data_IF_902448490165
#
_entry.id   IF_902448490165
#
_cell.length_a   1.000
_cell.length_b   1.000
_cell.length_c   1.000
_cell.angle_alpha   90.00
_cell.angle_beta   90.00
_cell.angle_gamma   90.00
#
_symmetry.space_group_name_H-M   'P 1'
#
loop_
_entity.id
_entity.type
_entity.pdbx_description
1 polymer ?
#
# COMPACT_ATOMS: atom_id res chain seq x y z
N UNK A 1 18.89 -59.80 4.74
CA UNK A 1 19.83 -59.14 5.68
C UNK A 1 19.43 -58.76 6.18
N UNK A 2 19.13 -58.41 7.90
CA UNK A 2 18.52 -57.05 8.39
C UNK A 2 19.42 -56.50 8.88
N UNK A 3 19.27 -55.03 9.09
CA UNK A 3 20.17 -54.59 9.12
C UNK A 3 19.91 -53.72 11.02
N UNK A 4 19.91 -54.39 11.93
CA UNK A 4 19.82 -53.94 13.09
C UNK A 4 20.43 -52.16 13.50
N UNK A 5 19.62 -51.45 13.56
CA UNK A 5 19.96 -49.82 13.78
C UNK A 5 20.29 -49.91 15.30
N UNK A 6 19.62 -50.36 16.60
CA UNK A 6 19.59 -50.01 17.64
C UNK A 6 18.26 -51.06 18.55
N UNK A 7 18.47 -51.49 19.91
CA UNK A 7 17.39 -52.14 20.60
C UNK A 7 16.74 -51.14 20.79
N UNK A 8 16.84 -49.60 20.84
CA UNK A 8 15.99 -48.53 21.69
C UNK A 8 16.13 -47.31 20.68
N UNK A 9 15.39 -46.35 20.46
CA UNK A 9 15.35 -45.20 20.40
C UNK A 9 15.54 -44.37 21.71
N UNK A 10 16.71 -43.55 21.38
CA UNK A 10 17.35 -42.82 23.33
C UNK A 10 16.57 -41.60 23.07
N UNK A 11 16.28 -40.84 21.61
CA UNK A 11 15.86 -39.52 21.48
C UNK A 11 15.96 -38.84 20.27
N UNK A 12 15.05 -37.87 20.21
CA UNK A 12 15.64 -36.66 18.39
C UNK A 12 15.21 -35.86 19.49
N UNK A 13 16.17 -35.02 18.76
CA UNK A 13 16.80 -33.72 18.55
C UNK A 13 16.95 -33.15 17.22
N UNK A 14 17.05 -31.67 17.64
CA UNK A 14 17.28 -30.82 16.40
C UNK A 14 18.81 -30.03 16.69
N UNK A 15 19.40 -30.72 17.80
CA UNK A 15 21.05 -30.36 18.13
C UNK A 15 21.67 -31.43 18.49
N UNK A 16 22.68 -31.23 18.12
CA UNK A 16 23.45 -33.10 18.80
C UNK A 16 23.66 -32.94 19.97
N UNK A 17 23.33 -32.09 21.30
CA UNK A 17 22.90 -32.06 23.03
C UNK A 17 21.86 -33.42 22.83
N UNK A 18 22.43 -34.23 23.62
CA UNK A 18 21.24 -35.54 23.97
C UNK A 18 21.54 -35.41 25.39
N UNK A 19 20.63 -35.42 26.66
CA UNK A 19 20.62 -35.30 27.81
C UNK A 19 22.14 -36.33 28.41
N UNK A 20 22.47 -37.35 27.61
CA UNK A 20 23.65 -38.47 28.28
C UNK A 20 24.90 -38.35 27.64
N UNK A 21 24.46 -37.52 26.28
CA UNK A 21 25.54 -37.29 25.31
C UNK A 21 25.84 -36.76 24.66
N UNK A 22 27.14 -35.45 24.58
CA UNK A 22 27.38 -34.40 23.15
C UNK A 22 28.28 -35.15 22.11
N UNK A 23 27.83 -34.86 21.27
CA UNK A 23 28.14 -35.38 19.94
C UNK A 23 29.25 -34.56 19.66
N UNK A 24 30.31 -34.41 19.19
CA UNK A 24 31.66 -33.64 18.72
C UNK A 24 31.05 -32.94 17.36
N UNK A 25 30.46 -31.93 17.47
CA UNK A 25 29.79 -30.62 16.31
C UNK A 25 30.74 -31.22 15.23
N UNK A 26 32.19 -31.31 15.03
CA UNK A 26 32.88 -31.55 14.18
C UNK A 26 32.29 -32.57 13.23
N UNK A 27 31.74 -33.18 13.65
CA UNK A 27 30.76 -34.41 12.41
C UNK A 27 29.83 -34.03 11.81
N UNK A 28 29.65 -32.59 12.10
CA UNK A 28 28.14 -31.93 11.35
C UNK A 28 28.99 -31.16 9.84
N UNK A 29 28.93 -32.14 9.08
CA UNK A 29 28.73 -30.78 7.74
C UNK A 29 28.19 -29.58 7.67
N UNK A 30 28.29 -28.45 7.44
CA UNK A 30 27.05 -27.28 7.55
C UNK A 30 26.02 -27.66 6.37
N UNK A 31 25.17 -27.49 6.79
CA UNK A 31 23.63 -27.90 5.64
C UNK A 31 23.25 -26.69 5.90
N UNK A 32 22.26 -26.51 4.47
CA UNK A 32 21.75 -24.76 4.34
C UNK A 32 20.72 -24.71 5.16
N UNK A 33 19.87 -26.35 4.85
CA UNK A 33 18.48 -26.94 5.36
C UNK A 33 18.64 -27.32 6.99
N UNK A 34 17.18 -27.34 7.72
CA UNK A 34 17.29 -28.31 9.55
C UNK A 34 17.68 -29.19 8.79
N UNK A 35 18.37 -29.97 10.18
CA UNK A 35 18.36 -31.48 10.27
C UNK A 35 18.13 -31.66 11.36
N UNK A 36 17.57 -33.09 11.47
CA UNK A 36 16.76 -33.62 12.44
C UNK A 36 18.01 -34.94 12.82
N UNK A 37 17.86 -35.08 14.30
CA UNK A 37 19.37 -36.40 14.75
C UNK A 37 18.50 -37.46 15.56
N UNK A 38 18.47 -38.53 15.20
CA UNK A 38 17.57 -39.71 16.25
C UNK A 38 18.88 -40.35 16.35
N UNK A 39 18.73 -40.42 17.73
CA UNK A 39 20.05 -41.66 18.75
C UNK A 39 19.22 -42.71 19.34
N UNK A 40 19.78 -43.61 18.46
CA UNK A 40 19.29 -45.11 18.94
C UNK A 40 20.79 -45.73 19.81
N UNK A 41 20.81 -46.62 20.61
CA UNK A 41 21.44 -47.29 21.61
C UNK A 41 21.05 -48.70 21.65
N UNK A 42 22.25 -49.80 21.27
CA UNK A 42 22.06 -51.10 21.47
C UNK A 42 22.35 -52.06 22.86
N UNK A 43 21.44 -52.35 23.88
CA UNK A 43 22.67 -52.98 24.83
C UNK A 43 23.72 -54.00 24.59
N UNK A 44 23.92 -54.35 23.42
CA UNK A 44 25.17 -55.35 22.85
C UNK A 44 26.46 -54.32 23.54
N UNK A 45 26.77 -55.11 24.00
CA UNK A 45 28.52 -54.44 24.99
C UNK A 45 29.57 -55.46 24.04
N UNK A 46 30.56 -54.72 24.14
CA UNK A 46 32.03 -55.40 24.14
C UNK A 46 32.89 -54.90 25.06
N UNK A 47 34.52 -55.55 24.95
CA UNK A 47 35.51 -55.22 25.27
C UNK A 47 35.74 -53.54 25.32
N UNK A 48 35.83 -53.30 24.16
CA UNK A 48 36.11 -51.71 23.60
C UNK A 48 35.02 -50.67 23.47
N UNK A 49 33.62 -51.14 23.69
CA UNK A 49 32.35 -50.53 23.95
C UNK A 49 31.87 -50.73 25.26
N UNK A 50 32.26 -50.34 26.46
CA UNK A 50 31.22 -51.03 27.87
C UNK A 50 29.95 -50.80 28.19
N UNK A 51 29.88 -49.09 27.35
CA UNK A 51 28.56 -48.80 27.67
C UNK A 51 27.68 -48.94 26.20
N UNK A 52 27.67 -50.22 25.63
CA UNK A 52 26.70 -50.08 24.87
C UNK A 52 27.46 -49.66 23.31
N UNK A 53 26.70 -49.74 22.29
CA UNK A 53 26.63 -49.37 20.84
C UNK A 53 25.72 -48.17 20.65
N UNK A 54 26.28 -47.34 20.06
CA UNK A 54 25.35 -45.59 19.56
C UNK A 54 24.83 -46.12 18.18
N UNK A 55 24.01 -45.26 17.67
CA UNK A 55 23.92 -45.04 16.31
C UNK A 55 22.79 -43.62 16.37
N UNK A 56 23.54 -42.84 15.31
CA UNK A 56 22.62 -41.29 15.22
C UNK A 56 22.18 -41.58 13.39
N UNK A 57 21.29 -41.63 13.31
CA UNK A 57 20.98 -41.32 12.35
C UNK A 57 20.59 -39.44 11.97
N UNK A 58 21.20 -38.84 11.00
CA UNK A 58 21.09 -37.80 10.58
C UNK A 58 19.87 -37.36 9.63
N UNK A 59 18.78 -37.16 10.21
CA UNK A 59 18.48 -36.79 8.47
C UNK A 59 18.31 -35.45 8.04
N UNK A 60 18.38 -35.05 6.90
CA UNK A 60 18.82 -33.84 6.13
C UNK A 60 17.56 -33.06 5.05
N UNK A 61 17.20 -32.61 5.49
CA UNK A 61 16.21 -31.46 4.22
C UNK A 61 16.61 -31.32 3.09
N UNK A 62 16.13 -32.11 1.89
CA UNK A 62 16.56 -31.32 0.51
C UNK A 62 15.27 -31.24 -0.07
N UNK A 63 14.59 -30.32 -0.22
CA UNK A 63 13.10 -30.22 -0.55
C UNK A 63 13.19 -30.02 -2.00
N UNK A 64 14.28 -29.83 -2.98
CA UNK A 64 14.82 -30.23 -4.31
C UNK A 64 15.15 -32.07 -4.48
N UNK A 65 15.43 -32.69 -3.91
CA UNK A 65 15.21 -33.57 -3.69
C UNK A 65 14.33 -34.92 -4.59
N UNK A 66 14.10 -35.87 -5.54
CA UNK A 66 12.95 -36.42 -5.72
C UNK A 66 13.39 -38.03 -5.30
N UNK A 67 14.62 -38.11 -4.81
CA UNK A 67 14.40 -39.79 -4.11
C UNK A 67 15.19 -38.86 -2.62
N UNK A 68 15.67 -39.99 -1.44
CA UNK A 68 16.03 -40.37 -0.76
C UNK A 68 17.60 -40.90 -0.82
N UNK A 69 18.51 -40.11 -1.01
CA UNK A 69 20.17 -40.44 -0.66
C UNK A 69 20.81 -41.20 0.67
N UNK A 70 21.68 -41.79 0.80
CA UNK A 70 22.11 -42.22 2.23
C UNK A 70 23.55 -41.94 1.58
N UNK A 71 24.52 -41.28 2.65
CA UNK A 71 25.41 -40.95 2.65
C UNK A 71 26.11 -41.21 4.12
N UNK A 72 27.49 -41.49 4.08
CA UNK A 72 28.24 -41.39 5.52
C UNK A 72 29.22 -40.53 5.58
N UNK A 73 29.19 -39.26 6.77
CA UNK A 73 29.95 -38.40 6.94
C UNK A 73 31.35 -38.45 6.46
N UNK A 74 31.77 -37.48 5.68
CA UNK A 74 33.27 -37.27 5.57
C UNK A 74 34.26 -37.27 6.14
N UNK A 75 33.49 -37.33 7.89
CA UNK A 75 34.85 -37.22 9.08
C UNK A 75 34.83 -38.76 9.17
N UNK A 76 33.99 -39.42 8.71
CA UNK A 76 34.28 -41.01 9.26
C UNK A 76 33.63 -41.95 7.89
N UNK A 77 34.28 -42.59 6.78
CA UNK A 77 33.54 -42.27 5.84
C UNK A 77 33.44 -44.13 6.14
N UNK A 78 33.81 -44.79 6.69
CA UNK A 78 33.58 -46.30 7.29
C UNK A 78 31.91 -45.80 8.05
N UNK A 79 31.53 -45.38 8.51
CA UNK A 79 30.68 -44.77 8.90
C UNK A 79 30.51 -45.05 10.72
N UNK A 80 31.95 -44.99 11.62
CA UNK A 80 32.05 -45.21 12.48
C UNK A 80 33.48 -44.42 12.63
N UNK A 81 34.02 -43.88 13.67
CA UNK A 81 35.24 -42.88 14.06
C UNK A 81 35.80 -43.71 15.34
N UNK A 82 35.18 -44.25 16.15
CA UNK A 82 35.76 -45.22 17.44
C UNK A 82 35.15 -46.46 17.46
N UNK A 83 34.09 -47.16 16.76
CA UNK A 83 33.83 -48.24 16.81
C UNK A 83 32.40 -48.38 17.38
N UNK A 84 32.30 -47.68 18.07
CA UNK A 84 31.28 -47.60 19.66
C UNK A 84 30.40 -46.49 18.72
N UNK A 85 30.17 -45.47 18.11
CA UNK A 85 29.21 -44.71 17.97
C UNK A 85 29.17 -44.86 16.22
N UNK A 86 28.28 -45.32 15.48
CA UNK A 86 27.66 -45.43 14.46
C UNK A 86 27.33 -43.90 13.96
N UNK A 87 27.56 -43.78 12.38
CA UNK A 87 26.83 -42.38 11.82
C UNK A 87 26.45 -42.47 10.26
N UNK A 88 24.84 -42.08 10.13
CA UNK A 88 23.80 -42.69 8.33
C UNK A 88 23.66 -40.97 8.73
N UNK A 89 23.74 -40.57 7.36
CA UNK A 89 23.59 -39.34 7.28
C UNK A 89 22.14 -39.94 5.76
N UNK A 90 20.73 -38.83 6.14
CA UNK A 90 19.93 -39.26 5.27
C UNK A 90 19.91 -38.39 4.56
N UNK A 91 19.64 -37.64 3.56
CA UNK A 91 19.10 -37.19 3.01
C UNK A 91 17.86 -37.27 2.20
N UNK A 92 17.06 -36.27 2.74
CA UNK A 92 15.49 -36.38 1.68
C UNK A 92 14.62 -35.33 1.70
N UNK A 93 13.57 -35.18 0.46
CA UNK A 93 12.63 -34.18 0.76
C UNK A 93 12.05 -34.47 2.32
N UNK A 94 11.75 -35.46 2.46
CA UNK A 94 10.89 -36.07 3.74
C UNK A 94 11.43 -35.89 5.18
N UNK A 95 12.55 -35.46 5.11
CA UNK A 95 12.94 -34.65 6.07
C UNK A 95 12.91 -33.30 6.23
N UNK A 96 12.24 -32.63 5.62
CA UNK A 96 11.83 -31.61 5.86
C UNK A 96 10.74 -31.66 6.42
N UNK A 97 10.75 -29.59 7.32
CA UNK A 97 9.31 -29.88 8.12
C UNK A 97 8.14 -29.26 6.81
N UNK A 98 7.06 -29.44 7.84
CA UNK A 98 5.53 -28.85 7.03
C UNK A 98 5.76 -28.26 6.81
N UNK A 99 5.19 -27.39 6.12
CA UNK A 99 5.04 -25.66 5.92
C UNK A 99 3.91 -24.79 7.11
N UNK A 100 4.43 -24.09 7.61
CA UNK A 100 3.60 -23.57 8.32
C UNK A 100 2.56 -22.41 7.77
N UNK A 101 1.56 -21.68 8.26
CA UNK A 101 0.88 -20.48 7.33
C UNK A 101 1.80 -19.46 7.31
N UNK A 102 3.06 -18.90 7.74
CA UNK A 102 4.02 -18.19 8.25
C UNK A 102 4.50 -18.35 7.18
N UNK A 103 5.15 -19.21 6.82
CA UNK A 103 6.17 -20.22 5.66
C UNK A 103 5.47 -19.68 4.02
N UNK A 104 4.13 -18.86 3.95
CA UNK A 104 3.57 -18.37 2.79
C UNK A 104 4.03 -16.81 2.73
N UNK A 105 4.42 -16.84 1.48
CA UNK A 105 4.92 -15.63 0.64
C UNK A 105 3.72 -15.42 -0.11
N UNK A 106 2.67 -14.22 0.29
CA UNK A 106 1.10 -13.23 -0.76
C UNK A 106 2.36 -12.56 -1.93
N UNK A 107 1.98 -13.04 -2.84
CA UNK A 107 1.89 -12.40 -3.84
C UNK A 107 0.28 -11.94 -4.02
N UNK A 108 0.54 -10.21 -4.48
CA UNK A 108 -0.91 -9.38 -5.06
C UNK A 108 -0.43 -9.52 -6.28
N UNK A 109 -2.29 -10.09 -6.55
CA UNK A 109 -1.75 -9.71 -7.94
C UNK A 109 -2.12 -8.18 -8.73
N UNK A 110 -2.29 -8.07 -9.76
CA UNK A 110 -3.26 -6.90 -10.38
C UNK A 110 -4.41 -6.46 -9.68
N UNK A 111 -4.96 -5.68 -9.68
CA UNK A 111 -6.60 -5.11 -9.57
C UNK A 111 -7.25 -4.85 -10.46
N UNK A 112 -7.80 -5.67 -11.70
CA UNK A 112 -8.55 -5.67 -12.77
C UNK A 112 -9.99 -5.75 -12.07
N UNK A 113 -11.01 -5.02 -12.82
CA UNK A 113 -12.30 -5.21 -12.61
C UNK A 113 -12.92 -4.67 -11.09
N UNK A 114 -11.72 -4.45 -10.05
CA UNK A 114 -11.82 -4.40 -8.94
C UNK A 114 -11.96 -5.65 -7.75
N UNK A 115 -11.49 -6.50 -8.56
CA UNK A 115 -11.09 -7.85 -8.69
C UNK A 115 -9.57 -7.70 -8.34
N UNK A 116 -8.94 -8.53 -6.99
CA UNK A 116 -7.05 -8.79 -6.87
C UNK A 116 -7.11 -10.33 -6.44
N UNK A 117 -6.43 -11.01 -7.28
CA UNK A 117 -6.10 -12.53 -7.17
C UNK A 117 -4.65 -12.11 -6.28
N UNK A 118 -4.90 -12.87 -5.14
CA UNK A 118 -3.36 -13.18 -4.26
C UNK A 118 -3.14 -14.50 -4.37
N UNK A 119 -1.78 -14.38 -4.39
CA UNK A 119 -1.66 -15.97 -4.67
C UNK A 119 -0.34 -16.85 -3.73
N UNK A 120 -1.05 -17.45 -2.93
CA UNK A 120 -0.05 -17.78 -1.27
C UNK A 120 1.27 -18.84 -2.16
N UNK A 121 2.16 -18.51 -1.93
CA UNK A 121 3.82 -19.50 -2.20
C UNK A 121 4.33 -19.75 -1.01
N UNK A 122 4.31 -21.05 -0.69
CA UNK A 122 5.27 -21.65 0.36
C UNK A 122 6.68 -21.27 0.30
N UNK A 123 7.69 -21.07 1.21
CA UNK A 123 9.30 -21.28 1.26
C UNK A 123 9.83 -22.04 0.70
N UNK A 124 10.90 -22.24 0.55
CA UNK A 124 12.07 -23.01 -0.28
C UNK A 124 11.96 -24.19 0.81
N UNK A 125 12.31 -23.51 2.46
CA UNK A 125 12.99 -24.69 2.85
C UNK A 125 11.59 -25.43 4.07
N UNK A 126 10.58 -25.54 3.10
CA UNK A 126 9.54 -26.70 3.85
C UNK A 126 8.66 -27.32 2.32
N UNK A 127 8.00 -28.61 2.95
CA UNK A 127 7.04 -29.48 2.08
C UNK A 127 5.66 -29.02 2.27
N UNK A 128 5.56 -29.55 1.05
CA UNK A 128 3.33 -29.03 1.24
C UNK A 128 3.14 -30.96 1.48
N UNK A 129 2.59 -31.21 2.25
CA UNK A 129 1.86 -32.65 2.71
C UNK A 129 0.22 -32.70 2.51
N UNK A 130 -0.43 -33.30 1.51
CA UNK A 130 -1.70 -33.16 0.96
C UNK A 130 -1.94 -32.36 -0.13
N UNK A 131 -3.64 -31.99 0.05
CA UNK A 131 -3.86 -30.62 -0.82
C UNK A 131 -3.80 -29.23 -0.15
N UNK A 132 -2.57 -29.20 0.47
CA UNK A 132 -2.63 -27.79 0.56
C UNK A 132 -2.51 -26.49 -0.25
N UNK A 133 -3.38 -25.31 0.21
CA UNK A 133 -3.87 -24.52 -1.24
C UNK A 133 -3.40 -23.54 -1.36
N UNK A 134 -2.25 -23.75 -2.33
CA UNK A 134 -1.77 -22.61 -2.90
C UNK A 134 -3.21 -22.12 -3.92
N UNK A 135 -4.38 -22.19 -2.87
CA UNK A 135 -5.62 -21.37 -2.88
C UNK A 135 -5.71 -19.91 -3.58
N UNK A 136 -5.45 -19.36 -4.50
CA UNK A 136 -5.39 -17.77 -4.74
C UNK A 136 -6.68 -17.74 -4.42
N UNK A 137 -6.90 -16.61 -3.57
CA UNK A 137 -7.64 -16.05 -2.84
C UNK A 137 -8.13 -14.71 -3.69
N UNK A 138 -9.22 -14.46 -3.90
CA UNK A 138 -10.15 -13.47 -5.15
C UNK A 138 -10.42 -12.23 -3.63
N UNK A 139 -9.96 -11.11 -4.03
CA UNK A 139 -9.93 -10.43 -3.07
C UNK A 139 -10.56 -9.02 -3.68
N UNK A 140 -11.66 -7.79 -2.80
CA UNK A 140 -11.95 -6.80 -3.54
C UNK A 140 -11.45 -6.12 -3.68
N UNK A 141 -10.68 -5.47 -4.73
CA UNK A 141 -9.66 -4.00 -4.33
C UNK A 141 -10.39 -2.91 -5.52
N UNK A 142 -9.49 -1.93 -5.37
CA UNK A 142 -10.29 -0.68 -5.57
C UNK A 142 -8.79 0.09 -6.84
N UNK A 143 -9.09 -0.17 -8.01
CA UNK A 143 -7.80 0.34 -9.35
C UNK A 143 -8.02 1.26 -9.33
N UNK A 144 -8.54 2.68 -8.47
CA UNK A 144 -8.02 3.73 -8.62
C UNK A 144 -8.04 4.23 -7.07
N UNK A 145 -6.94 4.93 -6.49
CA UNK A 145 -6.78 5.73 -5.46
C UNK A 145 -7.42 7.26 -5.47
N UNK A 146 -8.26 6.99 -4.12
CA UNK A 146 -8.93 8.71 -4.02
C UNK A 146 -8.07 9.99 -4.09
N UNK A 147 -7.19 10.01 -4.15
CA UNK A 147 -6.22 10.93 -4.44
C UNK A 147 -5.72 10.99 -5.73
N UNK A 148 -6.00 9.97 -7.03
CA UNK A 148 -5.56 10.13 -8.58
C UNK A 148 -7.13 10.43 -8.69
N UNK A 149 -8.10 9.94 -7.68
CA UNK A 149 -9.42 10.53 -8.62
C UNK A 149 -9.98 11.60 -8.21
N UNK A 150 -9.37 12.75 -7.04
CA UNK A 150 -9.31 14.06 -6.60
C UNK A 150 -8.33 14.59 -7.76
N UNK A 151 -7.08 14.34 -7.84
CA UNK A 151 -6.64 15.06 -9.05
C UNK A 151 -7.38 15.44 -10.24
N UNK A 152 -7.78 14.44 -10.85
CA UNK A 152 -8.65 14.08 -12.32
C UNK A 152 -9.54 15.21 -12.40
N UNK A 153 -10.39 15.00 -11.31
CA UNK A 153 -11.90 15.73 -10.76
C UNK A 153 -11.14 17.49 -10.31
N UNK A 154 -10.10 17.68 -10.16
CA UNK A 154 -9.25 19.30 -9.71
C UNK A 154 -9.07 19.95 -11.10
N UNK A 155 -8.42 18.76 -11.82
CA UNK A 155 -7.44 19.12 -13.06
C UNK A 155 -8.49 19.28 -13.94
N UNK A 156 -9.90 18.62 -14.17
CA UNK A 156 -10.91 18.60 -14.95
C UNK A 156 -11.38 19.98 -15.19
N UNK A 157 -12.14 20.88 -13.20
CA UNK A 157 -12.82 21.83 -13.11
C UNK A 157 -11.86 22.79 -13.12
N UNK A 158 -10.29 23.25 -13.89
CA UNK A 158 -9.83 24.20 -13.35
C UNK A 158 -9.74 24.57 -15.32
N UNK A 159 -9.77 22.93 -16.23
CA UNK A 159 -9.90 23.28 -17.50
C UNK A 159 -11.53 24.04 -17.72
N UNK A 160 -12.49 23.62 -17.17
CA UNK A 160 -13.34 24.35 -17.33
C UNK A 160 -13.53 26.20 -16.94
N UNK A 161 -13.13 26.07 -16.01
CA UNK A 161 -12.97 27.80 -15.05
C UNK A 161 -12.46 29.02 -15.93
N UNK A 162 -11.21 27.77 -17.11
CA UNK A 162 -10.21 28.78 -18.03
C UNK A 162 -10.84 29.05 -18.90
N UNK A 163 -11.54 27.95 -19.58
CA UNK A 163 -12.51 27.82 -20.39
C UNK A 163 -13.83 28.62 -20.85
N UNK A 164 -14.47 29.01 -19.38
CA UNK A 164 -15.54 29.91 -19.10
C UNK A 164 -15.04 31.27 -19.38
N UNK A 165 -13.53 31.40 -18.20
CA UNK A 165 -13.41 32.82 -18.70
C UNK A 165 -12.80 33.44 -19.94
N UNK A 166 -12.65 32.84 -21.07
CA UNK A 166 -11.51 32.79 -22.14
C UNK A 166 -13.26 33.54 -23.08
N UNK A 167 -14.26 32.93 -22.90
CA UNK A 167 -15.33 32.79 -23.27
C UNK A 167 -15.91 33.93 -22.86
N UNK A 168 -16.03 34.67 -21.45
CA UNK A 168 -16.30 35.76 -20.64
C UNK A 168 -15.73 37.03 -21.39
N UNK A 169 -13.88 36.84 -21.87
CA UNK A 169 -13.49 38.15 -22.27
C UNK A 169 -13.76 38.42 -23.30
N UNK A 170 -13.90 37.07 -24.64
CA UNK A 170 -14.19 37.57 -25.88
C UNK A 170 -15.41 37.96 -25.99
N UNK A 171 -16.62 37.68 -25.38
CA UNK A 171 -18.23 38.11 -25.56
C UNK A 171 -17.59 39.82 -24.88
N UNK A 172 -17.14 39.87 -23.50
CA UNK A 172 -16.34 41.32 -23.48
C UNK A 172 -15.81 42.19 -24.11
N UNK A 173 -15.10 41.81 -24.59
CA UNK A 173 -14.04 42.54 -25.83
C UNK A 173 -15.11 42.90 -27.03
N UNK A 174 -16.07 41.35 -27.59
CA UNK A 174 -16.41 42.09 -28.61
C UNK A 174 -18.03 43.12 -28.25
N UNK A 175 -18.58 43.19 -27.17
CA UNK A 175 -19.26 44.08 -26.87
C UNK A 175 -18.30 45.51 -26.53
N UNK A 176 -17.30 45.44 -26.58
CA UNK A 176 -16.18 46.98 -26.46
C UNK A 176 -16.08 46.97 -27.92
N UNK A 177 -15.59 46.21 -28.62
CA UNK A 177 -15.54 46.48 -30.22
C UNK A 177 -16.92 47.60 -30.72
N UNK A 178 -18.01 46.54 -30.46
CA UNK A 178 -19.32 46.92 -30.79
C UNK A 178 -19.17 48.42 -30.50
N UNK A 179 -19.14 48.97 -29.22
CA UNK A 179 -19.45 50.14 -28.65
C UNK A 179 -18.48 51.07 -29.45
N UNK A 180 -17.26 50.83 -29.33
CA UNK A 180 -16.25 51.82 -30.28
C UNK A 180 -16.66 52.19 -31.72
N UNK A 181 -17.13 51.19 -32.26
CA UNK A 181 -17.16 51.01 -33.61
C UNK A 181 -18.72 52.09 -33.89
N UNK A 182 -19.93 52.61 -33.09
CA UNK A 182 -20.86 53.11 -33.07
C UNK A 182 -20.50 54.75 -32.22
N UNK A 183 -19.63 54.75 -31.45
CA UNK A 183 -18.69 55.83 -31.07
C UNK A 183 -18.10 56.61 -32.36
N UNK A 184 -17.21 55.72 -32.78
CA UNK A 184 -16.13 56.62 -34.18
C UNK A 184 -17.11 57.02 -35.17
N UNK A 185 -18.09 56.26 -35.37
CA UNK A 185 -19.26 56.46 -36.12
C UNK A 185 -20.19 57.53 -36.13
N UNK A 186 -20.55 58.35 -34.92
CA UNK A 186 -21.02 59.07 -34.22
C UNK A 186 -20.19 60.27 -33.95
N UNK A 187 -19.04 60.18 -33.81
CA UNK A 187 -18.10 60.82 -33.96
C UNK A 187 -17.42 61.46 -35.16
N UNK A 188 -17.17 60.71 -36.24
CA UNK A 188 -16.73 60.88 -37.41
C UNK A 188 -18.32 61.56 -38.32
N UNK A 189 -19.01 61.58 -37.88
CA UNK A 189 -20.45 62.16 -38.77
C UNK A 189 -20.93 63.74 -38.18
N UNK A 190 -19.63 64.37 -37.66
CA UNK A 190 -19.86 65.88 -36.99
C UNK A 190 -19.37 66.53 -37.32
N UNK A 191 -18.39 66.47 -38.35
CA UNK A 191 -17.31 67.54 -39.21
C UNK A 191 -16.84 67.60 -40.24
N UNK A 192 -18.78 67.74 -41.34
CA UNK A 192 -18.24 68.41 -42.61
C UNK A 192 -19.93 69.06 -43.19
N UNK A 193 -20.17 70.30 -43.03
CA UNK A 193 -20.88 70.81 -43.98
C UNK A 193 -22.32 70.49 -43.88
N UNK A 194 -23.14 71.76 -43.27
CA UNK A 194 -24.62 71.80 -42.75
C UNK A 194 -24.88 72.06 -44.29
N UNK A 195 -26.96 72.26 -44.09
CA UNK A 195 -28.19 71.82 -43.21
C UNK A 195 -28.82 71.41 -43.95
N UNK A 196 -29.97 70.32 -43.53
CA UNK A 196 -31.39 70.33 -43.87
C UNK A 196 -32.28 69.46 -43.07
N UNK A 197 -33.21 69.74 -42.48
CA UNK A 197 -34.09 69.11 -42.21
C UNK A 197 -34.32 68.29 -43.40
N UNK A 198 -34.90 66.84 -42.95
CA UNK A 198 -36.34 66.46 -42.31
C UNK A 198 -36.67 65.10 -41.70
N UNK A 199 -37.15 64.84 -40.94
CA UNK A 199 -37.92 63.55 -40.92
C UNK A 199 -37.57 63.02 -39.08
N UNK A 200 -38.65 62.42 -38.59
CA UNK A 200 -38.41 61.50 -37.71
C UNK A 200 -38.83 60.17 -37.94
N UNK A 201 -37.87 59.02 -37.95
CA UNK A 201 -38.14 57.86 -38.24
C UNK A 201 -38.11 57.17 -37.05
N UNK A 202 -39.44 57.11 -36.17
CA UNK A 202 -39.38 56.23 -35.47
C UNK A 202 -39.91 54.34 -36.24
N UNK A 203 -38.20 53.35 -35.00
CA UNK A 203 -39.01 52.74 -34.55
C UNK A 203 -38.83 52.17 -32.86
N UNK A 204 -39.80 52.69 -32.46
CA UNK A 204 -40.13 52.04 -31.18
C UNK A 204 -40.16 50.22 -31.29
N UNK A 205 -39.56 49.41 -30.94
CA UNK A 205 -39.93 48.05 -30.62
C UNK A 205 -39.62 47.66 -29.16
N UNK A 206 -40.78 47.56 -28.22
CA UNK A 206 -41.20 47.16 -26.93
C UNK A 206 -40.35 46.35 -25.84
N UNK A 207 -40.34 46.95 -24.96
CA UNK A 207 -39.77 45.87 -23.80
C UNK A 207 -39.14 44.04 -23.88
N UNK A 208 -38.25 44.54 -23.45
CA UNK A 208 -38.15 43.65 -22.24
C UNK A 208 -37.07 44.04 -20.76
N UNK A 209 -37.56 44.46 -19.89
CA UNK A 209 -37.32 44.97 -18.59
C UNK A 209 -35.75 44.30 -17.96
N UNK A 210 -36.19 45.05 -17.10
CA UNK A 210 -34.27 44.97 -16.02
C UNK A 210 -32.92 45.84 -16.74
N UNK A 211 -33.53 47.03 -16.32
CA UNK A 211 -32.28 47.85 -15.72
C UNK A 211 -33.14 48.55 -14.44
N UNK A 212 -32.11 48.82 -13.74
CA UNK A 212 -32.59 48.96 -12.31
C UNK A 212 -32.36 50.72 -12.45
N UNK A 213 -33.28 50.81 -11.61
CA UNK A 213 -33.42 52.53 -11.39
C UNK A 213 -33.10 52.77 -10.14
N UNK A 214 -32.11 52.99 -9.86
CA UNK A 214 -31.44 53.49 -8.75
C UNK A 214 -31.48 54.97 -8.32
N UNK A 215 -32.45 55.09 -7.12
CA UNK A 215 -33.07 56.27 -6.47
C UNK A 215 -32.06 57.23 -5.89
N UNK A 216 -31.54 58.30 -6.09
CA UNK A 216 -30.75 59.04 -5.43
C UNK A 216 -31.92 59.49 -3.79
N UNK A 217 -32.48 58.90 -3.01
CA UNK A 217 -32.40 59.94 -1.98
C UNK A 217 -31.77 60.43 -0.81
N UNK A 218 -31.77 62.33 -1.35
CA UNK A 218 -31.40 62.99 0.01
C UNK A 218 -32.20 63.41 1.31
N UNK A 219 -31.24 62.44 2.19
CA UNK A 219 -32.04 62.73 3.69
C UNK A 219 -31.32 64.02 4.68
N UNK A 220 -31.75 64.81 4.61
CA UNK A 220 -31.52 65.98 5.36
C UNK A 220 -31.74 66.40 6.73
N UNK A 221 -30.82 65.91 7.94
CA UNK A 221 -30.68 65.94 9.16
C UNK A 221 -29.95 65.86 9.82
N UNK A 222 -29.57 66.99 10.91
CA UNK A 222 -28.63 67.53 11.61
C UNK A 222 -28.17 66.79 12.35
N UNK A 223 -26.86 66.57 12.48
CA UNK A 223 -25.75 67.05 13.51
C UNK A 223 -26.14 66.09 14.85
N UNK A 224 -24.77 65.42 15.13
CA UNK A 224 -23.61 65.47 16.10
C UNK A 224 -22.55 64.15 16.29
N UNK A 225 -21.58 64.38 16.02
CA UNK A 225 -20.14 64.44 16.89
C UNK A 225 -20.23 62.70 17.59
N UNK A 226 -19.25 61.71 17.60
CA UNK A 226 -17.73 62.34 17.02
C UNK A 226 -17.06 60.33 17.34
N UNK A 227 -16.32 60.55 16.68
CA UNK A 227 -14.60 59.97 16.89
C UNK A 227 -14.60 58.20 17.36
N UNK A 228 -13.46 57.23 17.06
CA UNK A 228 -12.62 57.62 15.86
C UNK A 228 -11.84 56.12 16.06
N UNK A 229 -11.02 55.65 15.04
CA UNK A 229 -9.60 54.89 14.95
C UNK A 229 -10.33 53.34 15.43
N UNK A 230 -10.02 52.22 14.52
CA UNK A 230 -8.86 51.86 14.31
C UNK A 230 -8.20 50.54 13.48
N UNK A 231 -7.51 51.43 12.21
CA UNK A 231 -6.90 49.95 11.05
C UNK A 231 -6.06 48.81 12.20
N UNK A 232 -6.57 47.77 11.63
CA UNK A 232 -5.58 46.58 11.14
C UNK A 232 -5.85 45.71 10.01
N UNK A 233 -5.30 45.33 9.33
CA UNK A 233 -5.06 44.03 8.54
C UNK A 233 -4.69 43.01 9.77
N UNK A 234 -4.69 41.41 9.47
CA UNK A 234 -3.74 40.41 9.05
C UNK A 234 -4.81 39.14 9.09
N UNK A 235 -4.50 38.50 8.20
CA UNK A 235 -3.89 36.90 8.10
C UNK A 235 -4.76 36.03 8.35
N UNK A 236 -5.56 35.08 7.28
CA UNK A 236 -5.46 33.70 7.11
C UNK A 236 -4.86 32.61 8.12
N UNK A 237 -5.75 32.35 8.76
CA UNK A 237 -5.91 30.53 8.49
C UNK A 237 -6.62 29.89 9.00
N UNK A 238 -7.18 28.35 8.09
CA UNK A 238 -8.37 27.80 8.08
C UNK A 238 -8.06 26.69 9.42
N UNK A 239 -9.10 26.26 9.94
CA UNK A 239 -9.50 24.95 10.13
C UNK A 239 -10.31 24.39 10.81
N UNK A 240 -11.13 23.18 9.62
CA UNK A 240 -12.50 22.38 9.81
C UNK A 240 -12.11 21.98 11.13
N UNK A 241 -12.96 22.05 12.10
CA UNK A 241 -13.66 20.88 12.59
C UNK A 241 -14.93 20.95 13.79
N UNK A 242 -15.73 20.14 13.07
CA UNK A 242 -17.12 20.72 13.91
C UNK A 242 -17.03 19.78 15.58
N UNK A 243 -17.55 20.44 16.80
CA UNK A 243 -18.20 20.12 17.03
C UNK A 243 -19.10 21.26 17.90
N UNK A 244 -20.47 20.43 18.61
CA UNK A 244 -21.73 21.63 19.20
C UNK A 244 -21.77 22.55 19.98
N UNK A 245 -22.43 22.86 19.94
CA UNK A 245 -22.83 24.15 20.79
C UNK A 245 -22.92 23.59 22.03
N UNK A 246 -22.34 24.52 22.83
CA UNK A 246 -23.15 25.37 24.32
C UNK A 246 -22.81 26.74 24.87
N UNK A 247 -23.86 27.37 24.97
CA UNK A 247 -24.12 28.08 25.75
C UNK A 247 -23.92 28.77 27.25
N UNK A 248 -22.59 29.35 27.44
CA UNK A 248 -22.61 29.73 29.02
C UNK A 248 -22.47 31.14 29.32
N UNK A 249 -23.53 31.19 30.43
CA UNK A 249 -24.27 32.47 31.08
C UNK A 249 -22.90 32.87 31.87
N UNK A 250 -22.65 34.18 32.07
CA UNK A 250 -21.25 34.81 32.91
C UNK A 250 -22.41 34.82 34.02
N UNK A 251 -21.69 34.37 35.13
CA UNK A 251 -21.76 34.50 36.63
C UNK A 251 -21.48 35.64 36.88
N UNK A 252 -22.04 36.29 37.65
CA UNK A 252 -21.26 38.28 38.37
C UNK A 252 -20.90 37.33 39.65
N UNK A 253 -19.08 37.90 39.86
CA UNK A 253 -19.17 38.50 40.85
C UNK A 253 -17.21 38.95 40.73
#
# INVERSE_FOLDING_TARGET
MFFSIGDRLVGISSSLRFDQLTIPENVIEQWHFPQTFFLYKSFSVSRSCANGYYAILTFRCDPASNSSKISLPSTCPDGTCDGCLYQVVITSRFACPICSAEDYKEIVGECVHNLQTIHRIPAKHCILIGQDHTESTVVSCRSISVQVQLIIAVATAVIVFLFITVLLIRKKNQKLQYKYMKLVQSASGKDAELPGAESCALTEDEDDTASASDRILFVHGKGKSRTSGWLTLDRKSTTENGYESTALTAASD
#
